data_IF_769886429719
#
_entry.id   IF_769886429719
#
_cell.length_a   1.000
_cell.length_b   1.000
_cell.length_c   1.000
_cell.angle_alpha   90.00
_cell.angle_beta   90.00
_cell.angle_gamma   90.00
#
_symmetry.space_group_name_H-M   'P 1'
#
loop_
_entity.id
_entity.type
_entity.pdbx_description
1 polymer ?
#
# COMPACT_ATOMS: atom_id res chain seq x y z
N UNK A 1 2.70 -43.72 -5.72
CA UNK A 1 3.24 -42.98 -5.58
C UNK A 1 2.59 -41.29 -6.32
N UNK A 2 2.69 -41.67 -7.17
CA UNK A 2 1.70 -40.62 -8.10
C UNK A 2 0.86 -40.04 -7.60
N UNK A 3 0.11 -40.25 -6.77
CA UNK A 3 -1.30 -39.71 -6.06
C UNK A 3 -0.38 -38.58 -5.25
N UNK A 4 0.14 -39.45 -4.30
CA UNK A 4 1.28 -38.77 -3.20
C UNK A 4 1.65 -37.38 -3.91
N UNK A 5 2.85 -37.56 -4.71
CA UNK A 5 3.48 -36.16 -5.46
C UNK A 5 2.22 -35.14 -5.84
N UNK A 6 1.07 -35.69 -6.53
CA UNK A 6 -0.14 -34.78 -7.17
C UNK A 6 -0.80 -33.93 -6.14
N UNK A 7 -0.88 -34.80 -4.71
CA UNK A 7 -1.80 -34.05 -3.46
C UNK A 7 -0.29 -33.41 -3.12
N UNK A 8 0.77 -33.26 -2.56
CA UNK A 8 1.88 -32.87 -2.10
C UNK A 8 2.18 -31.33 -2.78
N UNK A 9 1.92 -31.34 -4.30
CA UNK A 9 1.92 -30.15 -5.87
C UNK A 9 1.11 -29.08 -5.46
N UNK A 10 -0.41 -29.96 -5.28
CA UNK A 10 -1.35 -29.50 -5.30
C UNK A 10 -1.50 -28.23 -3.75
N UNK A 11 -1.37 -28.87 -2.80
CA UNK A 11 -1.08 -28.13 -1.51
C UNK A 11 -0.33 -27.09 -0.90
N UNK A 12 1.19 -27.46 -2.02
CA UNK A 12 2.18 -26.13 -1.91
C UNK A 12 1.60 -25.27 -3.00
N UNK A 13 1.02 -25.59 -4.07
CA UNK A 13 0.47 -24.22 -5.23
C UNK A 13 -0.87 -23.31 -4.03
N UNK A 14 -1.36 -24.29 -3.36
CA UNK A 14 -2.16 -23.55 -2.68
C UNK A 14 -1.62 -22.82 -1.12
N UNK A 15 -1.38 -23.41 -0.65
CA UNK A 15 -0.45 -22.58 0.36
C UNK A 15 0.35 -21.34 -0.02
N UNK A 16 1.21 -21.49 -1.11
CA UNK A 16 1.98 -19.91 -1.74
C UNK A 16 0.56 -19.02 -2.56
N UNK A 17 -0.51 -19.57 -3.27
CA UNK A 17 -1.38 -18.55 -3.65
C UNK A 17 -1.76 -18.25 -2.51
N UNK A 18 -2.39 -18.65 -1.26
CA UNK A 18 -3.31 -18.24 -0.39
C UNK A 18 -2.36 -17.39 0.31
N UNK A 19 -0.97 -17.49 0.88
CA UNK A 19 -0.12 -16.78 1.16
C UNK A 19 0.04 -15.75 0.65
N UNK A 20 0.45 -15.94 -0.81
CA UNK A 20 0.37 -14.50 -1.63
C UNK A 20 -1.09 -13.51 -1.29
N UNK A 21 -2.07 -14.04 -1.65
CA UNK A 21 -3.56 -13.33 -1.80
C UNK A 21 -3.61 -12.71 -0.51
N UNK A 22 -3.10 -13.32 1.09
CA UNK A 22 -3.68 -13.13 2.17
C UNK A 22 -2.24 -11.83 2.13
N UNK A 23 -0.86 -11.84 1.59
CA UNK A 23 0.05 -10.92 2.25
C UNK A 23 0.16 -9.82 1.19
N UNK A 24 -0.10 -9.84 -0.45
CA UNK A 24 0.37 -8.65 -0.80
C UNK A 24 -1.10 -7.60 -0.86
N UNK A 25 -2.61 -8.10 -0.40
CA UNK A 25 -3.37 -7.24 -0.01
C UNK A 25 -2.86 -5.88 1.28
N UNK A 26 -2.49 -7.18 2.03
CA UNK A 26 -1.88 -6.38 3.67
C UNK A 26 -0.39 -5.79 3.07
N UNK A 27 0.21 -5.82 2.43
CA UNK A 27 1.14 -5.17 2.10
C UNK A 27 1.17 -3.95 1.33
N UNK A 28 0.12 -4.09 0.41
CA UNK A 28 -0.31 -2.78 -0.18
C UNK A 28 -1.09 -1.79 1.02
N UNK A 29 -2.02 -2.38 1.48
CA UNK A 29 -2.49 -1.24 2.48
C UNK A 29 -1.26 -0.90 3.64
N UNK A 30 -0.49 -1.26 4.02
CA UNK A 30 0.34 -0.28 4.89
C UNK A 30 1.33 0.71 4.13
N UNK A 31 1.25 0.36 3.35
CA UNK A 31 2.20 0.96 1.94
C UNK A 31 1.48 2.75 1.69
N UNK A 32 0.01 2.28 1.24
CA UNK A 32 -0.65 3.20 1.19
C UNK A 32 -1.08 3.67 2.52
N UNK A 33 -1.09 3.28 3.73
CA UNK A 33 -1.43 4.06 4.61
C UNK A 33 0.10 4.89 5.22
N UNK A 34 1.18 4.42 5.07
CA UNK A 34 2.25 4.76 5.02
C UNK A 34 2.47 6.16 4.17
N UNK A 35 2.01 6.31 2.68
CA UNK A 35 1.78 7.69 1.62
C UNK A 35 1.28 8.68 2.59
N UNK A 36 -0.09 8.17 2.69
CA UNK A 36 -1.30 9.11 3.19
C UNK A 36 -0.19 9.53 4.34
N UNK A 37 0.04 8.93 5.55
CA UNK A 37 1.08 9.71 6.42
C UNK A 37 2.29 10.74 6.19
N UNK A 38 2.92 10.51 4.77
CA UNK A 38 4.10 11.24 4.50
C UNK A 38 3.00 12.73 4.19
N UNK A 39 1.96 12.53 3.19
CA UNK A 39 1.61 13.13 2.58
C UNK A 39 0.51 14.38 3.67
N UNK A 40 0.00 13.71 4.53
CA UNK A 40 -0.79 14.46 5.45
C UNK A 40 0.59 15.53 6.28
N UNK A 41 1.36 14.58 6.12
CA UNK A 41 2.34 15.03 7.72
C UNK A 41 2.71 16.71 6.19
N UNK A 42 3.19 16.51 4.81
CA UNK A 42 3.87 17.53 4.22
C UNK A 42 2.98 18.60 4.56
N UNK A 43 1.30 18.18 3.95
CA UNK A 43 0.56 18.97 3.65
C UNK A 43 -0.16 20.17 5.28
N UNK A 44 0.30 19.23 6.16
CA UNK A 44 -0.08 19.88 7.60
C UNK A 44 0.97 20.95 7.73
N UNK A 45 2.42 20.24 7.68
CA UNK A 45 3.51 21.52 7.77
C UNK A 45 3.02 22.49 7.15
N UNK A 46 2.93 22.66 5.25
CA UNK A 46 2.75 23.83 4.85
C UNK A 46 1.52 24.34 5.00
N UNK A 47 0.35 23.63 5.47
CA UNK A 47 -0.92 24.69 6.13
C UNK A 47 0.28 25.30 7.62
N UNK A 48 0.50 24.61 7.96
CA UNK A 48 1.49 25.56 9.79
C UNK A 48 2.05 26.60 8.96
N UNK A 49 2.93 26.72 7.96
CA UNK A 49 3.58 27.61 7.67
C UNK A 49 3.14 28.45 7.23
N UNK A 50 1.63 27.93 6.18
CA UNK A 50 1.20 29.04 5.79
C UNK A 50 0.23 30.31 6.50
N UNK A 51 -0.29 29.23 8.06
CA UNK A 51 -0.79 29.40 9.02
C UNK A 51 0.22 30.81 9.78
N UNK A 52 1.57 29.97 9.74
CA UNK A 52 2.40 31.60 10.70
C UNK A 52 2.43 32.39 9.87
N UNK A 53 2.75 32.68 8.23
CA UNK A 53 2.66 33.50 7.29
C UNK A 53 1.26 34.79 7.31
N UNK A 54 0.31 34.03 8.03
CA UNK A 54 -0.65 34.93 7.77
C UNK A 54 -1.25 35.33 8.71
N UNK A 55 -0.75 34.66 9.86
CA UNK A 55 -1.01 35.12 11.69
C UNK A 55 0.40 36.10 11.84
N UNK A 56 1.15 35.86 11.08
CA UNK A 56 2.61 36.99 11.52
C UNK A 56 2.41 38.48 11.04
N UNK A 57 1.60 38.48 9.45
CA UNK A 57 1.59 39.54 8.64
C UNK A 57 0.82 40.40 8.56
N UNK A 58 -0.08 40.67 9.75
CA UNK A 58 -1.10 41.52 10.19
C UNK A 58 -0.18 42.87 10.40
N UNK A 59 0.63 43.24 11.43
CA UNK A 59 1.74 44.44 11.83
C UNK A 59 2.86 44.41 10.61
N UNK A 60 3.21 43.45 10.39
CA UNK A 60 5.30 43.22 10.23
C UNK A 60 4.55 43.89 8.21
N UNK A 61 3.70 42.86 7.31
CA UNK A 61 3.66 43.95 5.98
C UNK A 61 3.01 44.71 5.94
N UNK A 62 1.94 45.41 6.89
CA UNK A 62 1.84 46.58 6.91
C UNK A 62 2.71 47.35 6.94
N UNK A 63 3.62 46.90 7.69
CA UNK A 63 5.03 48.08 7.43
C UNK A 63 5.75 47.65 6.38
N UNK A 64 6.19 46.74 5.89
CA UNK A 64 6.86 46.35 4.69
C UNK A 64 6.22 46.91 3.09
N UNK A 65 5.30 46.74 3.41
CA UNK A 65 4.26 47.46 2.07
C UNK A 65 2.71 48.09 2.41
N UNK A 66 2.73 49.08 3.03
CA UNK A 66 1.35 49.92 3.19
C UNK A 66 0.28 49.90 2.21
N UNK A 67 0.88 49.66 0.63
CA UNK A 67 -0.07 49.09 -0.45
C UNK A 67 -0.41 47.96 -0.41
N UNK A 68 0.10 46.87 0.25
CA UNK A 68 -1.01 45.64 0.13
C UNK A 68 -1.64 46.01 1.73
N UNK A 69 -2.83 46.31 1.06
CA UNK A 69 -3.77 46.28 1.80
C UNK A 69 -4.29 44.85 2.43
N UNK A 70 -4.80 44.95 3.77
CA UNK A 70 -4.65 43.79 4.93
C UNK A 70 -5.47 42.93 4.12
N UNK A 71 -7.12 43.48 3.47
CA UNK A 71 -7.70 42.56 2.87
C UNK A 71 -7.34 41.51 1.56
N UNK A 72 -6.30 41.89 0.77
CA UNK A 72 -5.59 40.64 0.06
C UNK A 72 -5.17 39.93 0.51
N UNK A 73 -4.41 39.84 2.09
CA UNK A 73 -3.41 38.78 2.48
C UNK A 73 -4.74 37.74 3.09
N UNK A 74 -5.92 38.57 3.61
CA UNK A 74 -7.41 38.23 4.19
C UNK A 74 -7.68 37.15 3.21
N UNK A 75 -8.21 38.28 1.63
CA UNK A 75 -8.47 37.21 0.80
C UNK A 75 -7.84 35.91 0.37
N UNK A 76 -6.41 35.96 0.33
CA UNK A 76 -5.67 34.89 0.18
C UNK A 76 -5.98 33.27 1.09
N UNK A 77 -5.66 33.94 2.26
CA UNK A 77 -6.40 33.27 3.84
C UNK A 77 -7.99 32.77 3.56
N UNK A 78 -8.71 33.40 3.34
CA UNK A 78 -9.68 33.02 2.95
C UNK A 78 -10.38 31.93 1.54
N UNK A 79 -9.85 32.10 0.86
CA UNK A 79 -9.58 31.37 -0.59
C UNK A 79 -9.25 30.31 -0.18
N UNK A 80 -8.07 30.15 0.31
CA UNK A 80 -7.98 28.44 1.06
C UNK A 80 -8.53 27.94 1.64
N UNK A 81 -8.74 28.29 2.91
CA UNK A 81 -9.77 27.85 4.15
C UNK A 81 -10.86 27.17 3.24
N UNK A 82 -11.30 28.13 2.55
CA UNK A 82 -13.09 28.00 1.01
C UNK A 82 -12.54 26.39 0.78
N UNK A 83 -11.20 26.82 0.31
CA UNK A 83 -10.90 25.82 -1.17
C UNK A 83 -10.46 24.31 -0.25
N UNK A 84 -10.06 24.49 0.93
CA UNK A 84 -9.72 23.44 2.27
C UNK A 84 -11.62 23.15 2.49
N UNK A 85 -12.69 23.75 3.23
CA UNK A 85 -13.68 23.33 3.59
C UNK A 85 -14.86 23.10 2.20
N UNK A 86 -14.39 23.26 0.77
CA UNK A 86 -14.88 22.79 0.25
C UNK A 86 -14.45 21.26 -0.25
N UNK A 87 -13.66 20.93 0.48
CA UNK A 87 -12.77 19.51 0.66
C UNK A 87 -13.64 18.34 1.48
N UNK A 88 -14.80 17.29 1.53
CA UNK A 88 -15.09 16.80 2.26
C UNK A 88 -14.27 15.49 3.06
N UNK A 89 -13.07 15.33 2.62
CA UNK A 89 -12.15 14.62 2.83
C UNK A 89 -11.38 15.54 4.60
N UNK A 90 -11.34 16.55 4.27
CA UNK A 90 -10.18 17.25 4.47
C UNK A 90 -10.68 18.44 5.95
N UNK A 91 -10.13 18.08 6.71
CA UNK A 91 -10.69 19.27 8.22
C UNK A 91 -9.37 19.57 8.73
N UNK A 92 -9.33 21.13 9.52
CA UNK A 92 -8.30 21.45 10.44
C UNK A 92 -9.00 22.14 11.23
N UNK A 93 -8.35 22.89 12.61
CA UNK A 93 -8.47 23.60 13.08
C UNK A 93 -7.24 23.54 13.75
N UNK A 94 -7.22 25.22 14.30
CA UNK A 94 -5.77 25.87 14.76
C UNK A 94 -6.09 26.21 16.55
N UNK A 95 -5.85 25.27 17.46
CA UNK A 95 -5.58 25.39 18.56
C UNK A 95 -4.43 26.21 19.00
N UNK A 96 -4.63 26.72 20.15
CA UNK A 96 -3.81 28.43 20.33
C UNK A 96 -3.11 27.35 21.74
N UNK A 97 -1.17 27.96 21.84
CA UNK A 97 -1.18 27.60 23.15
C UNK A 97 -1.61 28.35 24.16
N UNK A 98 -0.63 28.31 25.22
CA UNK A 98 -1.70 28.94 26.41
C UNK A 98 -0.62 30.47 26.57
N UNK A 99 0.45 30.54 25.93
CA UNK A 99 1.38 31.75 25.35
C UNK A 99 0.31 32.60 24.82
N UNK A 100 -0.43 32.35 23.72
CA UNK A 100 -1.14 33.16 22.64
C UNK A 100 -2.63 33.08 23.58
N UNK A 101 -3.41 32.21 24.05
CA UNK A 101 -4.25 32.33 24.63
C UNK A 101 -4.36 33.06 26.01
N UNK A 102 -3.14 33.56 26.73
CA UNK A 102 -3.31 34.67 27.83
C UNK A 102 -3.21 35.74 27.07
N UNK A 103 -2.52 36.14 26.20
CA UNK A 103 -3.13 37.15 25.29
C UNK A 103 -3.82 37.61 24.42
N UNK A 104 -4.71 36.73 23.74
CA UNK A 104 -5.73 37.04 22.50
C UNK A 104 -7.02 36.16 22.81
N UNK A 105 -7.02 35.75 24.59
CA UNK A 105 -8.52 34.47 24.67
C UNK A 105 -8.26 33.31 24.25
N UNK A 106 -8.95 32.30 24.61
CA UNK A 106 -8.61 31.02 24.22
C UNK A 106 -10.11 31.01 22.77
N UNK A 107 -10.15 30.51 21.53
CA UNK A 107 -11.12 30.43 21.02
C UNK A 107 -12.00 29.33 21.45
N UNK A 108 -13.62 29.64 21.16
CA UNK A 108 -14.53 28.55 22.10
C UNK A 108 -14.56 27.64 20.74
N UNK A 109 -14.60 26.21 21.58
CA UNK A 109 -14.47 24.89 20.82
C UNK A 109 -13.38 24.72 20.19
N UNK A 110 -11.94 25.31 20.46
CA UNK A 110 -10.73 25.37 20.20
C UNK A 110 -9.48 24.82 20.93
N UNK A 111 -10.11 24.22 22.50
CA UNK A 111 -8.71 23.90 23.61
C UNK A 111 -8.15 22.96 23.30
N UNK A 112 -7.28 22.38 23.54
CA UNK A 112 -6.33 21.19 23.65
C UNK A 112 -7.02 19.98 24.70
N UNK A 113 -8.37 19.54 24.13
CA UNK A 113 -9.25 17.97 24.71
C UNK A 113 -8.79 17.22 24.66
N UNK A 114 -7.45 16.72 23.74
CA UNK A 114 -6.72 15.38 23.89
C UNK A 114 -4.76 15.50 24.16
N UNK A 115 -4.71 14.31 24.72
CA UNK A 115 -3.38 14.30 25.50
C UNK A 115 -2.23 14.44 24.34
N UNK A 116 -2.59 13.76 23.26
CA UNK A 116 -1.78 14.09 21.80
C UNK A 116 -1.50 15.53 21.33
N UNK A 117 -2.54 16.55 21.57
CA UNK A 117 -2.49 17.76 21.35
C UNK A 117 -1.57 18.35 22.48
N UNK A 118 -2.09 17.96 23.39
CA UNK A 118 -1.09 18.30 25.02
C UNK A 118 0.36 18.23 24.73
N UNK A 119 0.83 16.87 24.18
CA UNK A 119 2.46 16.39 23.94
C UNK A 119 2.66 16.98 22.55
N UNK A 120 1.74 17.54 21.77
CA UNK A 120 1.99 18.58 20.33
C UNK A 120 3.08 20.03 21.47
N UNK A 121 1.65 20.32 22.08
CA UNK A 121 1.94 21.99 22.94
C UNK A 121 3.00 21.62 23.80
N UNK A 122 3.14 20.93 24.69
CA UNK A 122 4.10 20.79 25.33
C UNK A 122 5.91 20.67 25.04
N UNK A 123 5.87 19.18 23.92
CA UNK A 123 7.35 19.01 23.03
C UNK A 123 7.25 19.48 22.04
N UNK A 124 6.70 20.20 21.35
CA UNK A 124 6.94 20.65 19.98
C UNK A 124 7.39 19.82 18.75
N UNK A 125 6.86 18.32 19.05
CA UNK A 125 7.08 17.48 18.27
C UNK A 125 5.87 17.11 17.22
N UNK A 126 5.57 17.08 16.24
CA UNK A 126 4.41 16.87 15.10
C UNK A 126 4.11 15.12 15.36
N UNK A 127 2.67 14.96 15.91
CA UNK A 127 1.95 13.38 15.83
C UNK A 127 1.13 13.22 14.84
N UNK A 128 0.97 11.97 14.94
CA UNK A 128 -0.64 11.68 14.17
C UNK A 128 -0.80 10.59 14.46
N UNK A 129 -2.11 10.05 14.54
CA UNK A 129 -2.88 9.28 14.99
C UNK A 129 -4.35 8.72 13.92
N UNK A 130 -4.25 7.59 13.49
CA UNK A 130 -5.18 6.83 12.61
C UNK A 130 -6.64 5.84 13.69
N UNK A 131 -7.41 6.93 13.62
CA UNK A 131 -8.74 5.92 14.15
C UNK A 131 -9.75 5.20 12.88
N UNK A 132 -9.74 4.16 12.51
CA UNK A 132 -10.11 3.20 11.37
C UNK A 132 -9.90 3.56 9.98
N UNK A 133 -10.34 5.07 9.37
CA UNK A 133 -10.40 5.53 8.27
C UNK A 133 -9.72 7.27 8.55
N UNK A 134 -9.99 7.55 9.70
CA UNK A 134 -9.69 8.77 9.77
C UNK A 134 -8.15 8.83 10.15
N UNK A 135 -7.51 9.97 9.47
CA UNK A 135 -5.79 10.08 9.62
C UNK A 135 -5.92 11.19 10.29
N UNK A 136 -5.12 11.84 11.81
CA UNK A 136 -5.24 13.25 12.38
C UNK A 136 -4.18 13.12 12.53
N UNK A 137 -3.61 14.72 12.14
CA UNK A 137 -2.03 15.24 12.29
C UNK A 137 -2.29 16.50 12.68
N UNK A 138 -1.02 16.61 13.94
CA UNK A 138 -0.81 17.54 15.22
C UNK A 138 0.24 18.32 14.29
N UNK A 139 0.40 19.36 13.67
CA UNK A 139 1.63 20.23 13.81
C UNK A 139 1.98 21.41 14.67
N UNK A 140 3.14 21.49 15.14
CA UNK A 140 2.81 22.81 16.12
C UNK A 140 3.53 24.14 15.14
N UNK A 141 3.04 24.81 15.61
CA UNK A 141 3.33 26.41 15.27
C UNK A 141 4.57 26.86 16.16
N UNK A 142 5.64 27.21 15.73
CA UNK A 142 7.00 26.89 16.32
C UNK A 142 7.15 28.63 16.13
N UNK A 143 7.43 29.13 16.94
CA UNK A 143 7.78 30.63 16.74
C UNK A 143 9.31 30.70 15.91
N UNK A 144 9.25 31.97 15.39
CA UNK A 144 10.52 32.41 14.63
C UNK A 144 10.61 33.51 15.15
N UNK A 145 12.28 34.07 15.03
CA UNK A 145 12.20 35.05 15.28
C UNK A 145 11.76 36.40 15.56
N UNK A 146 10.66 35.97 14.29
CA UNK A 146 9.52 37.39 14.04
C UNK A 146 8.90 37.45 14.78
N UNK A 147 8.27 35.97 15.49
CA UNK A 147 7.30 36.46 16.09
C UNK A 147 7.21 36.90 17.65
N UNK A 148 7.98 37.22 18.14
CA UNK A 148 8.47 37.81 19.10
C UNK A 148 8.29 39.36 19.33
N UNK A 149 8.03 40.32 18.02
CA UNK A 149 7.97 41.26 18.00
C UNK A 149 6.49 41.67 18.45
N UNK A 150 5.27 40.13 17.92
CA UNK A 150 4.26 40.70 18.65
C UNK A 150 3.42 39.58 19.69
N UNK A 151 4.46 38.49 19.85
CA UNK A 151 3.79 37.72 21.13
C UNK A 151 4.98 37.84 22.13
N UNK A 152 4.44 37.54 23.73
CA UNK A 152 4.50 38.22 24.50
C UNK A 152 4.55 36.51 25.38
N UNK A 153 5.67 36.16 26.47
CA UNK A 153 5.87 34.80 26.98
C UNK A 153 5.16 34.87 28.14
N UNK A 154 4.37 34.28 29.51
CA UNK A 154 3.89 34.04 30.20
C UNK A 154 4.63 34.98 31.14
N UNK A 155 5.64 35.83 30.82
CA UNK A 155 6.43 36.05 31.97
C UNK A 155 6.64 37.48 30.99
N UNK A 156 5.42 38.35 30.34
CA UNK A 156 5.88 39.27 29.17
C UNK A 156 7.10 39.49 28.68
N UNK A 157 7.75 38.62 28.40
CA UNK A 157 9.44 39.00 27.78
C UNK A 157 8.87 38.63 25.96
N UNK A 158 9.84 38.61 25.39
CA UNK A 158 9.79 38.46 23.86
C UNK A 158 9.66 36.79 24.16
N UNK A 159 9.04 35.93 23.01
CA UNK A 159 8.96 34.76 22.84
C UNK A 159 10.58 34.02 22.13
N UNK A 160 10.89 33.31 22.39
CA UNK A 160 12.05 32.99 21.81
C UNK A 160 11.93 31.56 20.43
N UNK A 161 12.83 32.11 19.65
CA UNK A 161 12.48 30.87 18.63
C UNK A 161 12.64 29.67 18.92
N UNK A 162 11.65 28.65 18.22
CA UNK A 162 11.51 27.77 18.95
C UNK A 162 9.94 27.50 19.86
N UNK A 163 9.69 28.36 20.48
CA UNK A 163 8.69 28.19 21.77
C UNK A 163 7.36 27.76 20.43
N UNK A 164 6.36 27.26 21.18
CA UNK A 164 5.39 26.30 20.58
C UNK A 164 4.07 27.47 20.84
N UNK A 165 3.54 27.91 20.11
CA UNK A 165 2.53 29.41 19.84
C UNK A 165 1.01 28.44 19.98
N UNK A 166 1.01 27.17 18.97
CA UNK A 166 -0.10 26.59 18.55
C UNK A 166 0.09 25.25 18.28
N UNK A 167 -1.07 24.36 17.89
CA UNK A 167 -0.82 23.51 17.25
C UNK A 167 -2.02 23.67 16.12
N UNK A 168 -1.68 23.10 14.95
CA UNK A 168 -3.45 22.92 13.87
C UNK A 168 -2.91 21.05 13.75
N UNK A 169 -4.04 21.31 14.32
CA UNK A 169 -4.67 19.46 13.87
C UNK A 169 -5.83 19.70 12.33
N UNK A 170 -5.13 18.48 11.72
CA UNK A 170 -5.71 18.52 10.37
C UNK A 170 -6.06 16.79 10.46
N UNK A 171 -7.57 16.82 10.08
CA UNK A 171 -8.08 15.52 9.76
C UNK A 171 -8.22 15.06 8.89
N UNK A 172 -7.97 13.83 8.14
CA UNK A 172 -8.13 13.54 6.99
C UNK A 172 -9.15 12.07 6.97
N UNK A 173 -10.38 12.40 5.94
CA UNK A 173 -10.79 11.07 5.90
C UNK A 173 -10.83 9.98 4.73
N UNK A 174 -10.10 9.47 5.30
CA UNK A 174 -9.19 8.57 4.14
C UNK A 174 -10.51 7.03 3.62
N UNK A 175 -11.82 7.23 3.69
CA UNK A 175 -12.44 6.31 3.36
C UNK A 175 -12.70 5.93 1.72
N UNK A 176 -12.76 7.64 0.79
CA UNK A 176 -12.67 7.00 -0.20
C UNK A 176 -11.18 6.59 -0.66
N UNK A 177 -10.12 6.46 -0.03
CA UNK A 177 -8.65 6.25 -0.69
C UNK A 177 -8.71 4.77 -0.03
N UNK A 178 -9.22 4.60 1.09
CA UNK A 178 -9.63 2.97 1.88
C UNK A 178 -10.32 2.21 0.53
N UNK A 179 -11.71 3.08 0.30
CA UNK A 179 -12.25 2.28 -0.90
C UNK A 179 -11.48 2.37 -2.30
N UNK A 180 -10.97 2.61 -2.60
CA UNK A 180 -9.97 3.43 -4.31
C UNK A 180 -8.88 1.84 -4.04
N UNK A 181 -8.27 1.58 -3.22
CA UNK A 181 -7.57 0.71 -2.50
C UNK A 181 -7.59 -0.45 -2.59
N UNK A 182 -9.21 -0.66 -1.52
CA UNK A 182 -9.61 -1.88 -1.87
C UNK A 182 -9.87 -2.76 -3.25
N UNK A 183 -10.23 -1.72 -3.69
CA UNK A 183 -11.01 -2.07 -5.23
C UNK A 183 -9.76 -2.44 -6.18
N UNK A 184 -8.73 -1.67 -5.77
CA UNK A 184 -7.45 -2.09 -6.67
C UNK A 184 -6.66 -3.50 -6.31
N UNK A 185 -6.51 -3.55 -5.17
CA UNK A 185 -6.28 -4.72 -4.57
C UNK A 185 -7.28 -5.87 -5.25
N UNK A 186 -8.32 -5.69 -4.99
CA UNK A 186 -9.55 -6.90 -5.50
C UNK A 186 -9.33 -7.04 -6.79
N UNK A 187 -9.05 -6.00 -7.53
CA UNK A 187 -8.79 -6.15 -8.89
C UNK A 187 -7.91 -7.00 -9.51
N UNK A 188 -6.26 -6.49 -8.76
CA UNK A 188 -4.94 -6.89 -9.11
C UNK A 188 -5.06 -8.81 -8.66
N UNK A 189 -5.84 -9.01 -7.65
CA UNK A 189 -5.84 -10.33 -6.98
C UNK A 189 -6.54 -10.77 -8.03
N UNK A 190 -7.78 -10.69 -8.01
CA UNK A 190 -8.47 -11.55 -9.74
C UNK A 190 -8.16 -11.96 -10.50
N UNK A 191 -7.12 -10.61 -10.87
CA UNK A 191 -6.20 -10.66 -12.47
C UNK A 191 -5.60 -11.75 -12.09
N UNK A 192 -4.57 -11.80 -11.11
CA UNK A 192 -3.59 -12.89 -10.60
C UNK A 192 -3.98 -14.38 -10.57
N UNK A 193 -5.26 -14.79 -9.60
CA UNK A 193 -5.99 -15.54 -9.72
C UNK A 193 -6.44 -16.16 -11.18
N UNK A 194 -6.73 -15.57 -12.46
CA UNK A 194 -7.03 -15.93 -13.45
C UNK A 194 -5.70 -16.36 -13.93
N UNK A 195 -4.87 -15.85 -13.92
CA UNK A 195 -3.38 -15.85 -14.77
C UNK A 195 -2.85 -17.43 -14.05
N UNK A 196 -3.02 -17.46 -12.74
CA UNK A 196 -2.61 -18.62 -12.23
C UNK A 196 -3.47 -19.85 -12.62
N UNK A 197 -4.28 -20.09 -12.86
CA UNK A 197 -5.55 -21.24 -13.46
C UNK A 197 -5.30 -21.41 -14.49
N UNK A 198 -5.36 -20.34 -15.59
CA UNK A 198 -4.65 -20.31 -16.81
C UNK A 198 -3.30 -20.92 -16.68
N UNK A 199 -2.64 -20.82 -16.03
CA UNK A 199 -0.87 -20.79 -15.87
C UNK A 199 -1.41 -22.66 -15.75
N UNK A 200 -2.16 -23.06 -14.61
CA UNK A 200 -2.07 -24.28 -14.32
C UNK A 200 -2.95 -25.66 -15.28
N UNK A 201 -4.14 -24.84 -16.31
CA UNK A 201 -4.68 -25.24 -16.88
C UNK A 201 -3.50 -25.82 -18.05
N UNK A 202 -2.58 -24.76 -18.65
CA UNK A 202 -1.77 -25.19 -19.81
C UNK A 202 -0.43 -25.98 -19.03
N UNK A 203 -0.68 -25.72 -18.29
CA UNK A 203 0.99 -27.03 -17.28
C UNK A 203 0.46 -28.11 -17.92
N UNK A 204 -1.13 -28.72 -17.07
CA UNK A 204 -2.05 -29.41 -16.72
C UNK A 204 -2.15 -30.15 -18.60
N UNK A 205 -2.17 -29.39 -19.45
CA UNK A 205 -2.39 -29.79 -20.74
C UNK A 205 -1.28 -30.33 -21.68
N UNK A 206 -0.07 -29.44 -20.87
CA UNK A 206 1.51 -30.18 -21.46
C UNK A 206 1.59 -31.80 -21.07
N UNK A 207 1.29 -31.72 -19.60
CA UNK A 207 1.76 -32.82 -19.65
C UNK A 207 0.50 -34.12 -19.67
N UNK A 208 -0.63 -33.83 -19.42
CA UNK A 208 -1.24 -34.79 -20.29
C UNK A 208 -1.19 -35.41 -21.93
N UNK A 209 -0.63 -34.42 -22.48
CA UNK A 209 -0.58 -34.34 -23.75
C UNK A 209 0.58 -35.19 -24.32
N UNK A 210 1.93 -34.45 -23.50
CA UNK A 210 3.35 -35.10 -23.89
C UNK A 210 3.66 -36.12 -23.12
N UNK A 211 3.54 -36.27 -21.63
CA UNK A 211 4.07 -37.48 -21.07
C UNK A 211 2.64 -38.57 -21.02
N UNK A 212 0.99 -38.28 -20.61
CA UNK A 212 0.51 -38.86 -19.95
C UNK A 212 -0.44 -40.01 -21.29
N UNK A 213 -0.72 -39.06 -22.39
CA UNK A 213 -1.35 -39.96 -23.60
C UNK A 213 0.22 -40.78 -24.26
N UNK A 214 1.43 -40.52 -24.44
CA UNK A 214 2.12 -41.47 -24.85
C UNK A 214 2.30 -42.46 -24.07
N UNK A 215 2.36 -42.31 -22.68
CA UNK A 215 2.89 -43.39 -22.04
C UNK A 215 1.51 -44.63 -21.56
N UNK A 216 0.31 -43.99 -21.96
CA UNK A 216 -1.00 -44.83 -21.77
C UNK A 216 -0.97 -45.53 -23.42
N UNK A 217 -0.62 -44.62 -24.37
CA UNK A 217 -0.64 -45.38 -25.94
C UNK A 217 0.54 -46.75 -25.91
N UNK A 218 1.88 -46.23 -25.61
CA UNK A 218 2.65 -47.45 -25.38
C UNK A 218 2.42 -48.46 -24.68
N UNK A 219 1.67 -48.16 -23.53
CA UNK A 219 1.39 -49.13 -22.51
C UNK A 219 0.02 -50.11 -23.49
N UNK A 220 -0.70 -49.71 -23.87
CA UNK A 220 -1.71 -50.14 -24.78
C UNK A 220 -1.28 -51.22 -25.72
N UNK A 221 0.18 -50.68 -26.81
CA UNK A 221 0.77 -51.44 -27.45
C UNK A 221 1.66 -52.54 -26.95
N UNK A 222 2.16 -52.19 -26.09
CA UNK A 222 2.57 -53.35 -25.07
C UNK A 222 1.93 -54.38 -24.76
N UNK A 223 0.87 -54.42 -24.13
CA UNK A 223 -0.66 -55.58 -24.42
C UNK A 223 -0.76 -56.30 -24.93
N UNK A 224 -1.09 -55.03 -26.18
CA UNK A 224 -1.41 -55.98 -27.47
C UNK A 224 -0.54 -56.48 -27.89
N UNK A 225 0.89 -56.19 -28.09
CA UNK A 225 2.03 -57.08 -28.63
C UNK A 225 2.10 -58.65 -28.11
N UNK A 226 1.56 -58.79 -26.70
CA UNK A 226 1.62 -60.13 -26.04
C UNK A 226 0.69 -60.91 -26.71
N UNK A 227 -0.20 -60.26 -27.26
CA UNK A 227 -1.39 -60.94 -27.74
C UNK A 227 -0.92 -61.38 -29.59
N UNK A 228 -1.18 -60.10 -30.03
CA UNK A 228 -0.60 -60.04 -31.41
C UNK A 228 0.88 -59.73 -31.84
N UNK A 229 1.80 -60.37 -32.06
CA UNK A 229 3.42 -60.63 -32.27
C UNK A 229 3.25 -59.54 -33.23
N UNK A 230 4.44 -58.39 -33.79
CA UNK A 230 4.26 -57.25 -34.90
C UNK A 230 3.79 -56.02 -34.95
N UNK A 231 3.10 -55.81 -34.14
CA UNK A 231 3.04 -54.29 -34.02
C UNK A 231 3.63 -53.41 -34.03
N UNK A 232 4.14 -52.55 -34.79
CA UNK A 232 5.15 -51.74 -34.71
C UNK A 232 5.22 -50.85 -33.72
N UNK A 233 6.19 -50.11 -33.10
CA UNK A 233 6.55 -49.21 -31.97
C UNK A 233 5.88 -47.70 -32.02
N UNK A 234 5.50 -47.14 -31.43
CA UNK A 234 5.43 -46.04 -31.83
C UNK A 234 6.80 -45.00 -31.53
N UNK A 235 6.63 -43.66 -32.56
CA UNK A 235 8.19 -42.91 -32.83
C UNK A 235 7.56 -41.67 -31.71
N UNK A 236 8.50 -41.54 -30.99
CA UNK A 236 7.45 -40.51 -29.91
C UNK A 236 8.81 -39.40 -30.17
N UNK A 237 8.54 -38.01 -30.48
CA UNK A 237 9.19 -36.84 -30.43
C UNK A 237 10.27 -36.54 -28.92
N UNK A 238 10.09 -36.79 -28.27
CA UNK A 238 10.40 -36.49 -26.88
C UNK A 238 11.58 -37.57 -26.38
N UNK A 239 12.77 -37.28 -26.26
CA UNK A 239 14.05 -37.84 -25.92
C UNK A 239 13.61 -38.95 -24.87
N UNK A 240 12.91 -38.90 -23.45
CA UNK A 240 12.70 -39.56 -22.68
C UNK A 240 12.11 -40.68 -23.29
N UNK A 241 10.90 -40.21 -24.18
CA UNK A 241 9.88 -41.43 -24.19
C UNK A 241 10.53 -42.41 -25.39
N UNK A 242 11.50 -41.35 -26.22
CA UNK A 242 11.96 -42.40 -26.93
C UNK A 242 13.42 -43.03 -26.77
N UNK A 243 13.63 -42.65 -25.64
CA UNK A 243 15.05 -43.70 -24.58
C UNK A 243 13.92 -44.79 -24.20
N UNK A 244 12.50 -44.78 -23.72
CA UNK A 244 11.83 -45.77 -23.23
C UNK A 244 11.59 -46.76 -24.41
N UNK A 245 11.07 -45.97 -25.64
CA UNK A 245 10.81 -47.23 -26.76
C UNK A 245 11.90 -48.17 -27.01
N UNK A 246 13.66 -47.63 -27.48
CA UNK A 246 14.76 -48.02 -27.39
C UNK A 246 14.87 -49.33 -26.13
N UNK A 247 15.05 -48.92 -25.60
CA UNK A 247 15.35 -49.71 -24.01
C UNK A 247 14.34 -51.31 -24.60
N UNK A 248 12.60 -50.98 -24.62
CA UNK A 248 11.81 -52.01 -24.79
C UNK A 248 12.45 -52.83 -25.89
N UNK A 249 12.60 -52.32 -27.12
CA UNK A 249 13.13 -52.80 -28.58
C UNK A 249 14.10 -53.90 -28.13
N UNK A 250 15.56 -53.45 -27.43
CA UNK A 250 16.53 -54.13 -26.69
C UNK A 250 16.19 -55.53 -25.88
N UNK A 251 15.71 -54.80 -24.95
CA UNK A 251 15.35 -56.13 -24.08
C UNK A 251 14.25 -56.94 -24.92
N UNK A 252 13.52 -56.98 -26.15
CA UNK A 252 12.94 -58.18 -26.84
C UNK A 252 13.80 -58.54 -27.87
N UNK A 253 14.76 -58.05 -28.14
CA UNK A 253 16.08 -58.82 -28.63
C UNK A 253 16.91 -59.70 -28.33
N UNK A 254 16.79 -59.84 -26.91
CA UNK A 254 17.67 -60.73 -26.04
C UNK A 254 17.14 -61.63 -25.31
N UNK A 255 15.77 -62.20 -25.59
CA UNK A 255 15.48 -63.09 -25.12
C UNK A 255 15.69 -64.23 -26.26
N UNK A 256 16.69 -65.12 -26.27
CA UNK A 256 17.20 -66.14 -26.03
C UNK A 256 16.01 -67.53 -26.42
N UNK A 257 15.88 -67.68 -28.11
CA UNK A 257 14.87 -68.59 -28.24
C UNK A 257 13.79 -68.56 -29.58
N UNK A 258 13.55 -67.18 -29.77
CA UNK A 258 12.99 -66.67 -31.44
C UNK A 258 14.41 -67.41 -32.72
N UNK A 259 14.17 -68.06 -32.80
CA UNK A 259 14.55 -67.69 -34.43
C UNK A 259 14.17 -67.50 -35.51
N UNK A 260 14.38 -66.51 -36.20
CA UNK A 260 13.95 -65.40 -37.25
C UNK A 260 13.52 -66.59 -38.23
N UNK A 261 12.11 -66.72 -38.72
CA UNK A 261 11.54 -67.26 -39.90
C UNK A 261 11.24 -66.27 -41.04
#
# INVERSE_FOLDING_TARGET
MEKKLRKMMAILVAVTVVGLLLLLPYRLYLRDTEVARQHAGVVSEELSNMIKLTMLTTKDVLALNPKLGLGVVYEKVDKLYKKFEENPDFKFRVIRSPIVENQYTAIKGRSADNDDIRAVLSGGKARSHIDGVNLTYWSPIRAEKQCGHCHRDLNNKKVTEGTVLGVVETSFDLTGQRARSIRTIVEITGFLMIMIVILAFIILSIIRNSLIRPLQDLADIIRRRKTEPGIPLPLYQTPEMAGLVEALRTGEDDKPGTTPI
#
